data_IF_192484872442
#
_entry.id   IF_192484872442
#
_cell.length_a   1.000
_cell.length_b   1.000
_cell.length_c   1.000
_cell.angle_alpha   90.00
_cell.angle_beta   90.00
_cell.angle_gamma   90.00
#
_symmetry.space_group_name_H-M   'P 1'
#
loop_
_entity.id
_entity.type
_entity.pdbx_description
1 polymer ?
#
# COMPACT_ATOMS: atom_id res chain seq x y z
N UNK A 1 9.63 -29.22 -2.82
CA UNK A 1 10.50 -29.05 -2.03
C UNK A 1 9.90 -30.46 -1.11
N UNK A 2 10.89 -31.45 -0.56
CA UNK A 2 10.42 -32.33 0.34
C UNK A 2 9.60 -32.58 1.64
N UNK A 3 8.90 -32.94 2.16
CA UNK A 3 8.58 -33.14 3.16
C UNK A 3 9.95 -33.06 4.22
N UNK A 4 10.81 -33.86 4.17
CA UNK A 4 11.47 -34.41 5.06
C UNK A 4 11.98 -32.74 5.60
N UNK A 5 12.35 -31.68 4.88
CA UNK A 5 12.71 -30.58 5.26
C UNK A 5 11.85 -29.43 6.07
N UNK A 6 10.79 -29.90 5.85
CA UNK A 6 9.72 -29.09 6.73
C UNK A 6 9.90 -28.37 7.77
N UNK A 7 10.30 -29.39 9.12
CA UNK A 7 10.62 -28.87 10.14
C UNK A 7 11.21 -27.94 10.42
N UNK A 8 12.84 -28.34 10.05
CA UNK A 8 13.75 -27.57 10.42
C UNK A 8 14.03 -26.14 9.13
N UNK A 9 13.37 -26.09 8.19
CA UNK A 9 12.98 -24.64 7.61
C UNK A 9 11.86 -23.70 8.61
N UNK A 10 10.59 -24.47 8.91
CA UNK A 10 10.20 -23.86 9.79
C UNK A 10 10.69 -23.33 11.27
N UNK A 11 11.67 -24.04 11.95
CA UNK A 11 12.76 -24.03 12.71
C UNK A 11 13.81 -22.65 12.74
N UNK A 12 14.21 -22.54 11.52
CA UNK A 12 15.42 -21.64 11.00
C UNK A 12 15.05 -20.66 9.70
N UNK A 13 14.02 -20.62 9.80
CA UNK A 13 13.59 -18.88 8.87
C UNK A 13 12.98 -17.84 9.59
N UNK A 14 13.13 -18.20 10.91
CA UNK A 14 13.33 -17.02 11.92
C UNK A 14 11.64 -16.50 11.70
N UNK A 15 11.10 -15.46 12.79
CA UNK A 15 9.97 -15.16 13.16
C UNK A 15 9.67 -14.39 12.22
N UNK A 16 8.46 -14.03 11.72
CA UNK A 16 7.87 -13.22 10.44
C UNK A 16 7.11 -11.66 10.83
N UNK A 17 7.27 -11.58 12.21
CA UNK A 17 6.65 -10.45 12.91
C UNK A 17 8.23 -9.17 12.72
N UNK A 18 9.53 -9.39 12.59
CA UNK A 18 10.72 -8.51 12.17
C UNK A 18 10.37 -7.73 11.16
N UNK A 19 10.27 -8.37 9.72
CA UNK A 19 10.08 -7.69 8.79
C UNK A 19 9.16 -6.37 9.02
N UNK A 20 8.37 -6.57 9.94
CA UNK A 20 6.94 -5.23 10.04
C UNK A 20 7.69 -4.23 10.50
N UNK A 21 9.08 -4.21 10.97
CA UNK A 21 9.52 -2.90 11.78
C UNK A 21 10.88 -2.68 11.38
N UNK A 22 11.08 -3.06 9.84
CA UNK A 22 12.36 -2.25 9.44
C UNK A 22 12.53 -0.79 9.65
N UNK A 23 13.60 -0.54 9.68
CA UNK A 23 13.92 1.17 10.30
C UNK A 23 13.31 1.83 8.94
N UNK A 24 12.90 2.34 7.99
CA UNK A 24 12.20 2.84 6.98
C UNK A 24 10.39 2.45 7.13
N UNK A 25 10.45 1.86 7.90
CA UNK A 25 9.30 1.07 8.20
C UNK A 25 8.38 2.18 9.29
N UNK A 26 9.39 2.44 10.29
CA UNK A 26 9.02 3.39 11.77
C UNK A 26 8.51 5.11 10.71
N UNK A 27 8.03 5.46 9.87
CA UNK A 27 7.25 6.07 9.53
C UNK A 27 6.04 6.25 9.28
N UNK A 28 5.26 4.85 9.79
CA UNK A 28 4.19 4.02 10.08
C UNK A 28 3.62 4.62 11.57
N UNK A 29 4.50 4.85 12.36
CA UNK A 29 4.26 4.93 13.82
C UNK A 29 3.78 6.46 13.76
N UNK A 30 4.72 7.25 13.00
CA UNK A 30 4.08 8.79 13.50
C UNK A 30 3.56 9.64 12.41
N UNK A 31 3.77 9.38 11.04
CA UNK A 31 2.86 9.96 9.67
C UNK A 31 1.74 9.04 9.71
N UNK A 32 0.31 8.95 10.52
CA UNK A 32 -1.12 8.60 10.39
C UNK A 32 -1.73 9.54 10.35
N UNK A 33 -1.43 10.55 10.21
CA UNK A 33 -2.84 11.67 9.97
C UNK A 33 -3.16 11.49 9.01
N UNK A 34 -4.43 12.27 8.95
CA UNK A 34 -5.43 12.43 7.44
C UNK A 34 -4.95 13.30 6.31
N UNK A 35 -3.79 14.62 7.24
CA UNK A 35 -3.19 15.49 6.16
C UNK A 35 -1.90 14.74 5.44
N UNK A 36 -1.19 13.69 6.49
CA UNK A 36 -0.31 13.25 5.40
C UNK A 36 -0.45 12.12 4.48
N UNK A 37 -1.69 11.29 4.71
CA UNK A 37 -2.78 10.60 3.66
C UNK A 37 -2.62 12.13 2.99
N UNK A 38 -3.40 13.08 2.51
CA UNK A 38 -3.78 13.93 1.84
C UNK A 38 -2.74 14.56 0.61
N UNK A 39 -1.11 15.06 1.71
CA UNK A 39 0.02 15.16 0.70
C UNK A 39 0.27 13.97 0.11
N UNK A 40 0.20 12.77 0.15
CA UNK A 40 0.70 11.57 -0.22
C UNK A 40 -0.20 11.28 -1.65
N UNK A 41 -1.44 11.78 -1.42
CA UNK A 41 -2.26 12.21 -2.71
C UNK A 41 -2.20 13.09 -3.43
N UNK A 42 -1.83 14.51 -3.42
CA UNK A 42 -1.20 15.61 -4.22
C UNK A 42 0.21 14.77 -4.64
N UNK A 43 0.74 14.62 -4.17
CA UNK A 43 2.20 14.21 -4.77
C UNK A 43 2.00 13.16 -5.85
N UNK A 44 1.37 12.17 -5.30
CA UNK A 44 0.90 10.88 -6.42
C UNK A 44 0.46 11.55 -7.77
N UNK A 45 -0.99 12.20 -7.55
CA UNK A 45 -1.40 13.38 -9.00
C UNK A 45 -0.38 14.10 -9.16
N UNK A 46 0.34 14.73 -8.72
CA UNK A 46 1.59 15.77 -9.38
C UNK A 46 2.27 14.68 -9.97
N UNK A 47 3.18 13.66 -9.76
CA UNK A 47 3.45 12.45 -10.47
C UNK A 47 2.80 11.91 -11.76
N UNK A 48 1.75 11.44 -11.30
CA UNK A 48 0.82 10.82 -12.74
C UNK A 48 0.51 11.87 -13.55
N UNK A 49 0.99 13.15 -13.32
CA UNK A 49 0.35 14.03 -14.47
C UNK A 49 1.69 14.69 -15.06
N UNK A 50 2.75 13.99 -14.60
CA UNK A 50 3.97 13.94 -15.37
C UNK A 50 4.60 12.68 -15.71
N UNK A 51 3.44 12.04 -16.22
CA UNK A 51 3.34 10.74 -16.83
C UNK A 51 4.63 9.75 -16.08
N UNK A 52 4.64 10.04 -14.35
CA UNK A 52 5.66 9.01 -13.93
C UNK A 52 4.39 8.16 -13.09
N UNK A 53 5.18 6.65 -12.85
CA UNK A 53 4.98 5.68 -11.92
C UNK A 53 4.79 6.61 -10.29
N UNK A 54 3.97 5.81 -9.32
CA UNK A 54 4.32 6.30 -8.00
C UNK A 54 4.38 4.85 -6.99
N UNK A 55 5.30 4.80 -6.29
CA UNK A 55 5.76 3.07 -5.78
C UNK A 55 4.86 3.17 -3.97
N UNK A 56 3.96 2.79 -3.93
CA UNK A 56 3.61 3.20 -2.71
C UNK A 56 3.91 1.68 -1.29
N UNK A 57 3.45 1.92 0.08
CA UNK A 57 3.64 1.25 0.65
C UNK A 57 2.30 1.23 1.48
N UNK A 58 1.62 0.02 1.37
CA UNK A 58 0.09 -0.41 2.13
C UNK A 58 -0.24 -0.52 2.66
N UNK A 59 -1.03 0.05 4.53
CA UNK A 59 -0.50 -0.83 5.72
C UNK A 59 -1.77 -0.56 6.53
N UNK A 60 -2.77 -1.55 7.33
CA UNK A 60 -3.52 -0.63 8.12
C UNK A 60 -3.23 -0.97 9.64
N UNK A 61 -1.62 -0.32 9.91
CA UNK A 61 -1.33 -0.14 11.05
C UNK A 61 -1.95 0.47 12.17
N UNK A 62 -2.48 0.19 13.58
CA UNK A 62 -1.59 -1.21 14.13
C UNK A 62 -2.33 -2.03 14.22
N UNK A 63 -3.38 -2.82 13.01
CA UNK A 63 -4.39 -3.72 12.61
C UNK A 63 -3.28 -4.94 12.09
N UNK A 64 -2.55 -4.29 11.35
CA UNK A 64 -1.42 -5.62 10.29
C UNK A 64 -2.47 -6.24 9.27
N UNK A 65 -3.52 -6.02 8.99
CA UNK A 65 -3.96 -6.86 7.65
C UNK A 65 -3.62 -6.72 6.29
N UNK A 66 -2.51 -5.79 6.17
CA UNK A 66 -1.74 -5.47 4.92
C UNK A 66 -0.27 -5.06 5.26
N UNK A 67 0.64 -5.45 4.80
CA UNK A 67 1.80 -4.47 4.55
C UNK A 67 2.65 -5.33 3.60
N UNK A 68 2.46 -4.34 2.43
CA UNK A 68 2.34 -4.42 0.74
C UNK A 68 2.97 -3.68 -0.26
N UNK A 69 3.45 -3.60 -0.52
CA UNK A 69 3.96 -2.53 -1.89
C UNK A 69 3.53 -2.57 -3.09
N UNK A 70 2.94 -1.64 -3.65
CA UNK A 70 2.46 -1.54 -5.02
C UNK A 70 2.99 -0.62 -5.52
N UNK A 71 2.79 -0.39 -6.91
CA UNK A 71 2.80 0.67 -8.30
C UNK A 71 1.90 1.11 -8.47
N UNK A 72 1.73 2.51 -8.22
CA UNK A 72 0.30 2.98 -9.16
C UNK A 72 0.68 3.49 -10.16
N UNK A 73 0.00 3.88 -11.42
CA UNK A 73 0.57 3.82 -12.67
C UNK A 73 -0.29 4.84 -13.74
N UNK A 74 -1.62 4.81 -12.88
CA UNK A 74 -2.93 5.33 -14.01
C UNK A 74 -4.14 6.13 -12.99
N UNK A 75 -4.58 7.02 -12.98
CA UNK A 75 -5.45 7.39 -12.36
C UNK A 75 -6.90 6.81 -13.76
N UNK A 76 -7.48 6.02 -13.23
CA UNK A 76 -8.87 5.66 -14.07
C UNK A 76 -10.19 6.37 -13.46
N UNK A 77 -10.47 7.73 -13.33
CA UNK A 77 -11.50 8.95 -13.19
C UNK A 77 -11.77 8.59 -11.88
N UNK A 78 -12.77 9.43 -11.81
CA UNK A 78 -13.66 9.70 -10.48
C UNK A 78 -15.10 9.33 -10.84
N UNK A 79 -15.66 8.50 -9.60
CA UNK A 79 -16.91 8.55 -9.46
C UNK A 79 -17.52 9.89 -8.85
N UNK A 80 -18.40 10.75 -9.10
CA UNK A 80 -19.38 11.52 -8.90
C UNK A 80 -19.96 11.52 -7.67
N UNK A 81 -20.21 10.57 -6.83
CA UNK A 81 -21.32 10.21 -6.09
C UNK A 81 -20.41 9.01 -5.33
N UNK A 82 -19.89 8.63 -4.52
CA UNK A 82 -19.76 9.31 -3.39
C UNK A 82 -18.55 10.11 -3.23
N UNK A 83 -18.04 10.38 -5.00
CA UNK A 83 -17.04 11.41 -4.97
C UNK A 83 -15.45 10.65 -4.48
N UNK A 84 -14.92 9.68 -5.22
CA UNK A 84 -13.97 8.94 -5.01
C UNK A 84 -13.74 8.76 -6.31
N UNK A 85 -11.63 9.21 -6.39
CA UNK A 85 -10.84 8.87 -7.43
C UNK A 85 -10.29 7.45 -7.31
N UNK A 86 -10.56 7.26 -8.54
CA UNK A 86 -9.76 5.55 -8.89
C UNK A 86 -8.60 5.80 -9.10
N UNK A 87 -7.68 4.47 -9.02
CA UNK A 87 -6.25 4.52 -10.02
C UNK A 87 -6.00 3.14 -9.88
N UNK A 88 -5.49 2.86 -11.11
CA UNK A 88 -4.69 1.36 -11.21
C UNK A 88 -3.44 1.31 -10.23
N UNK A 89 -3.05 -0.30 -10.20
CA UNK A 89 -2.19 -0.12 -9.21
C UNK A 89 -1.93 -1.87 -9.73
N UNK A 90 -0.84 -1.59 -10.09
CA UNK A 90 0.49 -2.95 -10.48
C UNK A 90 0.74 -3.46 -8.53
N UNK A 91 0.15 -4.70 -8.63
CA UNK A 91 0.57 -5.37 -7.45
C UNK A 91 0.79 -7.11 -7.69
N UNK A 92 2.32 -6.84 -7.15
CA UNK A 92 3.29 -8.09 -7.75
C UNK A 92 2.53 -9.71 -7.13
N UNK A 93 1.49 -9.47 -6.54
CA UNK A 93 0.83 -10.83 -5.06
C UNK A 93 0.03 -10.99 -6.34
N UNK A 94 -0.73 -10.43 -7.27
CA UNK A 94 -1.52 -9.88 -8.25
C UNK A 94 -1.32 -10.21 -10.02
N UNK A 95 -0.37 -10.70 -10.19
CA UNK A 95 0.34 -10.25 -11.92
C UNK A 95 -0.70 -10.35 -12.69
N UNK A 96 -1.44 -10.94 -12.49
CA UNK A 96 -2.64 -11.04 -13.58
C UNK A 96 -3.71 -10.11 -14.75
N UNK A 97 -3.71 -9.08 -13.37
CA UNK A 97 -5.12 -8.05 -13.44
C UNK A 97 -4.24 -6.82 -12.46
N UNK A 98 -4.43 -5.76 -12.67
CA UNK A 98 -4.24 -4.64 -12.23
C UNK A 98 -5.75 -4.68 -11.15
N UNK A 99 -4.81 -4.11 -9.67
CA UNK A 99 -5.76 -3.55 -8.98
C UNK A 99 -6.01 -2.16 -8.52
N UNK A 100 -7.42 -1.96 -7.55
CA UNK A 100 -7.79 -0.72 -7.52
C UNK A 100 -7.73 -0.13 -6.35
N UNK A 101 -7.24 1.17 -6.28
CA UNK A 101 -6.75 2.37 -5.23
C UNK A 101 -7.63 3.54 -4.82
N UNK A 102 -8.51 3.22 -3.97
CA UNK A 102 -9.51 4.55 -4.23
C UNK A 102 -8.72 5.48 -3.15
N UNK A 103 -9.39 7.05 -3.88
CA UNK A 103 -8.89 7.90 -2.91
C UNK A 103 -10.44 8.71 -2.81
N UNK A 104 -10.74 9.23 -1.25
CA UNK A 104 -12.43 10.04 -0.74
C UNK A 104 -11.64 11.18 -0.04
N UNK A 105 -11.77 12.18 -0.69
CA UNK A 105 -11.48 13.54 -0.77
C UNK A 105 -12.09 14.19 0.66
N UNK A 106 -13.39 13.36 1.03
CA UNK A 106 -14.29 13.64 2.34
C UNK A 106 -13.55 13.39 3.77
N UNK A 107 -13.32 12.04 3.35
CA UNK A 107 -12.37 11.69 4.72
C UNK A 107 -11.18 11.53 4.54
N UNK A 108 -10.42 11.82 3.87
CA UNK A 108 -8.88 12.14 3.42
C UNK A 108 -8.47 10.54 3.65
N UNK A 109 -8.68 9.81 3.11
CA UNK A 109 -8.46 8.45 3.30
C UNK A 109 -8.39 7.58 2.08
N UNK A 110 -7.56 6.88 1.92
CA UNK A 110 -7.38 5.37 0.77
C UNK A 110 -8.14 4.72 1.60
N UNK A 111 -8.81 3.27 0.37
CA UNK A 111 -9.30 2.31 0.42
C UNK A 111 -8.49 1.22 -1.00
N UNK A 112 -7.92 -0.12 -0.31
CA UNK A 112 -7.57 -1.01 -1.54
C UNK A 112 -8.72 -2.08 -1.93
N UNK A 113 -8.93 -2.16 -2.96
CA UNK A 113 -9.84 -3.69 -3.52
C UNK A 113 -9.25 -4.83 -2.55
N UNK A 114 -10.90 -5.80 -2.39
CA UNK A 114 -10.41 -6.78 -1.49
C UNK A 114 -9.48 -8.08 -2.82
N UNK A 115 -9.04 -8.37 -2.18
CA UNK A 115 -8.49 -9.88 -2.97
C UNK A 115 -8.23 -11.13 -1.57
N UNK A 116 -7.48 -12.23 -1.81
CA UNK A 116 -7.67 -13.26 -1.33
C UNK A 116 -6.72 -13.21 0.46
N UNK A 117 -5.88 -11.96 0.01
CA UNK A 117 -5.35 -11.76 1.65
C UNK A 117 -5.49 -10.62 2.32
N UNK A 118 -6.29 -9.65 1.82
CA UNK A 118 -6.86 -8.54 2.68
C UNK A 118 -8.43 -8.59 1.93
N UNK A 119 -9.03 -8.09 2.89
CA UNK A 119 -10.16 -8.03 3.52
C UNK A 119 -11.10 -7.24 2.34
N UNK A 120 -9.79 -5.91 1.64
CA UNK A 120 -10.30 -5.08 1.52
C UNK A 120 -10.90 -3.78 1.99
N UNK A 121 -11.02 -2.40 1.82
CA UNK A 121 -11.32 -1.42 2.62
C UNK A 121 -9.94 -0.32 3.27
N UNK A 122 -10.12 0.24 4.05
CA UNK A 122 -9.27 1.38 4.63
C UNK A 122 -7.86 1.02 4.43
N UNK A 123 -7.04 1.71 3.76
CA UNK A 123 -5.22 1.52 4.02
C UNK A 123 -4.48 2.72 4.08
N UNK A 124 -3.53 2.91 4.85
CA UNK A 124 -2.71 3.87 4.96
C UNK A 124 -1.35 3.69 3.79
N UNK A 125 -1.69 4.99 3.10
CA UNK A 125 -0.13 5.09 1.81
C UNK A 125 0.47 5.61 2.00
N UNK A 126 1.81 4.95 2.05
CA UNK A 126 3.34 5.62 2.35
C UNK A 126 4.38 5.56 1.24
N UNK A 127 4.23 6.78 0.40
CA UNK A 127 5.07 6.71 -0.58
C UNK A 127 7.09 6.48 -0.76
N UNK A 128 7.46 5.25 -1.06
CA UNK A 128 8.69 4.19 -0.66
C UNK A 128 9.96 5.09 -1.22
N UNK A 129 9.75 5.76 -2.13
CA UNK A 129 10.69 6.38 -2.54
C UNK A 129 10.80 7.90 -2.92
N UNK A 130 11.80 8.79 -2.93
CA UNK A 130 12.25 10.31 -2.88
C UNK A 130 11.71 10.85 -1.19
N UNK A 131 12.03 10.39 -0.20
CA UNK A 131 12.03 10.67 1.51
C UNK A 131 12.90 10.90 2.01
N UNK A 132 13.66 11.62 2.55
CA UNK A 132 14.58 11.11 3.86
C UNK A 132 14.35 10.12 4.43
N UNK A 133 15.09 9.47 4.83
CA UNK A 133 15.40 7.89 5.22
C UNK A 133 14.44 6.84 4.82
N UNK A 134 14.39 6.84 3.46
CA UNK A 134 14.24 5.92 2.72
C UNK A 134 15.34 4.66 2.96
#
# INVERSE_FOLDING_TARGET
MSKARRELVQKSIGHGWPSYFRVSNMRMVFQQSGTYQKETHDRLNAALARGQVFVVFLTTYPRLSINHSVLIYKQNGFSPNPGLERYLVYDPNHPESPRELNWSPHTRTFSYQKDWDFVGGFVRVYQVYGKPLQ
#
